data_IF_604303970066
#
_entry.id   IF_604303970066
#
_cell.length_a   1.000
_cell.length_b   1.000
_cell.length_c   1.000
_cell.angle_alpha   90.00
_cell.angle_beta   90.00
_cell.angle_gamma   90.00
#
_symmetry.space_group_name_H-M   'P 1'
#
loop_
_entity.id
_entity.type
_entity.pdbx_description
1 polymer ?
#
# COMPACT_ATOMS: atom_id res chain seq x y z
N UNK A 1 32.99 21.05 32.45
CA UNK A 1 32.61 20.64 31.94
C UNK A 1 32.75 20.51 30.47
N UNK A 2 33.02 19.44 29.53
CA UNK A 2 33.34 19.92 28.68
C UNK A 2 31.99 19.25 26.99
N UNK A 3 31.58 20.23 26.76
CA UNK A 3 30.75 20.30 26.03
C UNK A 3 31.24 19.84 24.69
N UNK A 4 30.68 17.92 24.29
CA UNK A 4 30.79 17.72 23.21
C UNK A 4 30.16 17.88 21.84
N UNK A 5 30.33 19.17 21.39
CA UNK A 5 29.68 19.39 19.78
C UNK A 5 29.57 18.17 18.96
N UNK A 6 28.25 17.74 18.98
CA UNK A 6 28.13 16.57 18.12
C UNK A 6 28.86 16.53 16.54
N UNK A 7 29.91 15.25 16.30
CA UNK A 7 30.83 15.63 14.93
C UNK A 7 29.18 15.91 13.93
N UNK A 8 29.75 16.92 12.76
CA UNK A 8 28.72 17.16 11.70
C UNK A 8 28.65 15.94 11.22
N UNK A 9 27.00 15.37 11.30
CA UNK A 9 26.77 14.56 10.05
C UNK A 9 27.59 14.68 8.90
N UNK A 10 27.48 13.08 8.56
CA UNK A 10 28.40 12.74 7.38
C UNK A 10 27.72 13.13 6.18
N UNK A 11 28.34 13.52 4.93
CA UNK A 11 27.44 13.50 4.09
C UNK A 11 26.40 12.85 3.56
N UNK A 12 27.25 11.42 3.61
CA UNK A 12 26.45 10.49 2.78
C UNK A 12 25.67 9.78 4.08
N UNK A 13 25.66 10.17 5.16
CA UNK A 13 24.62 9.94 6.23
C UNK A 13 23.33 10.82 5.99
N UNK A 14 23.52 12.15 5.56
CA UNK A 14 22.51 13.30 5.44
C UNK A 14 21.64 12.73 4.16
N UNK A 15 22.21 12.45 3.22
CA UNK A 15 22.11 12.13 1.93
C UNK A 15 20.73 10.88 2.21
N UNK A 16 20.97 10.00 2.63
CA UNK A 16 20.35 8.70 3.30
C UNK A 16 18.93 9.15 3.75
N UNK A 17 19.39 10.45 5.08
CA UNK A 17 17.55 10.47 5.61
C UNK A 17 17.22 11.26 4.53
N UNK A 18 17.61 12.22 3.71
CA UNK A 18 16.67 12.70 2.61
C UNK A 18 16.07 11.94 2.11
N UNK A 19 16.71 11.01 1.28
CA UNK A 19 16.08 9.69 0.89
C UNK A 19 15.23 9.00 1.44
N UNK A 20 15.15 8.72 3.02
CA UNK A 20 13.68 7.93 3.64
C UNK A 20 12.71 9.02 3.76
N UNK A 21 12.96 10.27 3.90
CA UNK A 21 11.81 11.01 3.86
C UNK A 21 11.31 10.81 2.77
N UNK A 22 11.82 11.05 1.84
CA UNK A 22 10.79 10.99 0.30
C UNK A 22 10.37 9.54 0.15
N UNK A 23 11.08 8.70 0.86
CA UNK A 23 10.39 6.85 1.05
C UNK A 23 9.33 7.09 1.52
N UNK A 24 9.29 7.87 3.08
CA UNK A 24 8.03 7.48 3.66
C UNK A 24 6.81 8.30 2.97
N UNK A 25 7.15 10.06 2.21
CA UNK A 25 6.41 10.92 1.49
C UNK A 25 5.23 9.88 0.54
N UNK A 26 6.52 8.94 0.04
CA UNK A 26 5.96 8.29 -1.41
C UNK A 26 5.07 6.74 -0.34
N UNK A 27 5.19 6.91 0.35
CA UNK A 27 4.49 5.69 1.41
C UNK A 27 3.04 6.31 2.19
N UNK A 28 3.31 7.77 2.02
CA UNK A 28 1.89 8.24 2.30
C UNK A 28 1.11 7.98 1.21
N UNK A 29 1.37 8.49 0.15
CA UNK A 29 0.89 8.66 -1.16
C UNK A 29 0.21 6.78 -1.41
N UNK A 30 1.27 5.60 -1.03
CA UNK A 30 0.51 4.67 -1.44
C UNK A 30 -0.47 4.08 -0.42
N UNK A 31 -0.60 4.88 0.66
CA UNK A 31 -1.78 4.85 1.63
C UNK A 31 -2.89 5.41 1.40
N UNK A 32 -2.80 6.45 0.63
CA UNK A 32 -3.86 7.20 -0.24
C UNK A 32 -4.47 6.38 -1.13
N UNK A 33 -3.38 6.14 -1.86
CA UNK A 33 -4.05 4.68 -3.13
C UNK A 33 -4.79 3.96 -2.52
N UNK A 34 -4.35 3.15 -1.43
CA UNK A 34 -4.71 2.10 -0.68
C UNK A 34 -6.08 2.09 -0.28
N UNK A 35 -6.27 3.06 0.76
CA UNK A 35 -7.42 4.42 0.74
C UNK A 35 -8.85 4.14 -0.49
N UNK A 36 -8.30 4.38 -1.44
CA UNK A 36 -9.15 5.31 -2.60
C UNK A 36 -9.21 3.49 -3.39
N UNK A 37 -8.43 2.48 -3.31
CA UNK A 37 -9.16 1.14 -3.57
C UNK A 37 -10.00 0.14 -2.59
N UNK A 38 -9.52 0.56 -1.11
CA UNK A 38 -10.56 0.45 -0.40
C UNK A 38 -12.43 1.28 -0.73
N UNK A 39 -12.24 2.29 -1.04
CA UNK A 39 -13.11 3.29 -0.99
C UNK A 39 -14.41 2.59 -2.89
N UNK A 40 -13.04 2.55 -3.22
CA UNK A 40 -13.78 1.61 -4.74
C UNK A 40 -14.36 1.01 -4.88
N UNK A 41 -13.80 -0.58 -3.93
CA UNK A 41 -14.69 -1.25 -3.27
C UNK A 41 -15.68 -1.43 -2.98
N UNK A 42 -16.02 -0.58 -2.41
CA UNK A 42 -17.70 -0.01 -1.46
C UNK A 42 -18.96 -0.36 -2.80
N UNK A 43 -18.48 0.30 -4.27
CA UNK A 43 -19.03 0.08 -5.36
C UNK A 43 -19.21 -1.44 -6.21
N UNK A 44 -18.85 -2.29 -6.22
CA UNK A 44 -18.78 -3.64 -6.38
C UNK A 44 -20.07 -4.05 -6.89
N UNK A 45 -21.00 -3.59 -5.43
CA UNK A 45 -22.50 -3.97 -5.37
C UNK A 45 -22.81 -3.45 -6.78
N UNK A 46 -23.06 -2.26 -6.91
CA UNK A 46 -23.44 -1.55 -7.93
C UNK A 46 -23.06 -2.11 -9.33
N UNK A 47 -21.69 -2.44 -9.52
CA UNK A 47 -21.74 -3.02 -10.60
C UNK A 47 -22.30 -4.05 -10.86
N UNK A 48 -22.90 -4.72 -10.06
CA UNK A 48 -23.48 -6.68 -10.24
C UNK A 48 -24.96 -5.77 -11.01
N UNK A 49 -25.61 -4.85 -10.48
CA UNK A 49 -27.16 -4.33 -11.03
C UNK A 49 -26.76 -4.10 -12.24
N UNK A 50 -25.97 -3.93 -13.43
CA UNK A 50 -26.12 -4.02 -14.66
C UNK A 50 -26.60 -5.50 -14.85
N UNK A 51 -26.92 -6.71 -14.34
CA UNK A 51 -27.19 -7.45 -14.75
C UNK A 51 -28.32 -7.91 -14.82
N UNK A 52 -28.89 -8.33 -15.43
CA UNK A 52 -30.75 -7.83 -15.67
C UNK A 52 -31.30 -9.33 -15.97
N UNK A 53 -30.38 -10.51 -16.07
CA UNK A 53 -31.06 -12.28 -15.80
C UNK A 53 -31.27 -13.00 -14.73
N UNK A 54 -32.30 -13.18 -14.57
CA UNK A 54 -32.26 -14.32 -13.15
C UNK A 54 -30.86 -15.15 -12.87
N UNK A 55 -30.15 -15.27 -13.81
CA UNK A 55 -28.79 -15.96 -13.34
C UNK A 55 -28.00 -15.25 -13.00
N UNK A 56 -27.93 -13.89 -12.53
CA UNK A 56 -26.93 -12.95 -11.59
C UNK A 56 -27.04 -13.55 -10.15
N UNK A 57 -26.88 -14.86 -9.84
CA UNK A 57 -26.92 -14.56 -8.48
C UNK A 57 -25.27 -14.34 -7.82
N UNK A 58 -24.66 -13.07 -8.27
CA UNK A 58 -23.51 -12.58 -8.57
C UNK A 58 -23.46 -11.37 -6.68
N UNK A 59 -24.48 -11.60 -6.56
CA UNK A 59 -24.56 -10.93 -4.61
C UNK A 59 -23.55 -11.57 -3.55
N UNK A 60 -23.73 -13.15 -3.83
CA UNK A 60 -22.69 -13.53 -3.05
C UNK A 60 -21.58 -13.23 -2.93
N UNK A 61 -20.59 -13.21 -4.41
CA UNK A 61 -19.71 -12.74 -4.36
C UNK A 61 -18.79 -11.49 -3.97
N UNK A 62 -19.52 -10.18 -4.41
CA UNK A 62 -19.72 -9.05 -4.04
C UNK A 62 -18.73 -8.99 -2.29
N UNK A 63 -19.53 -9.56 -1.56
CA UNK A 63 -18.99 -9.71 -0.22
C UNK A 63 -17.57 -10.25 -0.50
N UNK A 64 -17.32 -11.61 -0.70
CA UNK A 64 -15.85 -11.95 -0.66
C UNK A 64 -14.63 -11.10 -1.15
N UNK A 65 -15.35 -10.40 -2.48
CA UNK A 65 -14.64 -9.45 -3.53
C UNK A 65 -14.04 -8.36 -2.67
N UNK A 66 -14.92 -8.06 -1.84
CA UNK A 66 -14.35 -6.57 -0.96
C UNK A 66 -13.45 -6.93 0.26
N UNK A 67 -13.43 -8.08 0.98
CA UNK A 67 -12.95 -8.59 2.47
C UNK A 67 -11.67 -8.83 1.56
N UNK A 68 -11.72 -9.46 0.28
CA UNK A 68 -10.45 -9.95 -0.60
C UNK A 68 -9.51 -8.40 -0.95
N UNK A 69 -10.70 -7.04 -1.39
CA UNK A 69 -10.31 -5.83 -1.09
C UNK A 69 -9.01 -5.40 -0.12
N UNK A 70 -10.22 -5.61 1.14
CA UNK A 70 -9.66 -5.27 2.45
C UNK A 70 -8.45 -5.76 2.85
N UNK A 71 -8.18 -6.61 3.19
CA UNK A 71 -7.41 -7.89 3.74
C UNK A 71 -5.82 -7.86 2.76
N UNK A 72 -6.30 -7.59 1.49
CA UNK A 72 -5.07 -7.61 0.06
C UNK A 72 -4.27 -6.06 0.50
N UNK A 73 -5.31 -4.76 0.51
CA UNK A 73 -4.41 -3.88 1.01
C UNK A 73 -4.09 -3.65 2.11
N UNK A 74 -4.35 -3.31 3.20
CA UNK A 74 -4.08 -4.33 4.49
C UNK A 74 -2.81 -4.72 4.57
N UNK A 75 -2.85 -5.82 4.09
CA UNK A 75 -1.41 -6.86 3.76
C UNK A 75 -0.68 -6.02 3.17
N UNK A 76 -0.36 -5.84 1.70
CA UNK A 76 0.59 -4.93 1.43
C UNK A 76 1.12 -3.55 1.75
N UNK A 77 0.24 -2.71 2.72
CA UNK A 77 0.31 -1.14 3.24
C UNK A 77 1.39 -1.94 4.66
N UNK A 78 0.73 -2.85 5.11
CA UNK A 78 1.72 -3.32 6.42
C UNK A 78 3.25 -4.06 5.76
N UNK A 79 3.22 -5.15 5.14
CA UNK A 79 4.27 -5.25 4.61
C UNK A 79 5.11 -4.52 4.12
N UNK A 80 5.12 -3.55 3.29
CA UNK A 80 5.53 -2.58 2.54
C UNK A 80 6.35 -1.84 4.26
N UNK A 81 5.58 -1.07 4.68
CA UNK A 81 6.16 -0.35 5.81
C UNK A 81 6.86 -1.64 7.05
N UNK A 82 6.59 -2.39 6.98
CA UNK A 82 7.68 -3.45 7.51
C UNK A 82 9.24 -3.48 7.34
N UNK A 83 8.88 -3.72 5.53
CA UNK A 83 10.34 -3.59 4.77
C UNK A 83 11.01 -2.43 5.14
N UNK A 84 10.13 -1.35 5.35
CA UNK A 84 11.00 -0.13 5.24
C UNK A 84 11.30 0.78 6.42
N UNK A 85 10.51 -0.05 7.09
CA UNK A 85 11.30 0.18 8.64
C UNK A 85 12.71 -0.51 9.00
N UNK A 86 12.70 -1.76 8.99
CA UNK A 86 13.64 -2.48 8.66
C UNK A 86 14.70 -2.09 8.09
N UNK A 87 14.91 -1.62 6.74
CA UNK A 87 15.78 -1.15 5.92
C UNK A 87 16.27 -0.05 6.40
N UNK A 88 15.52 1.25 6.81
CA UNK A 88 15.91 2.10 7.70
C UNK A 88 16.49 2.06 8.64
N UNK A 89 16.19 1.40 9.75
CA UNK A 89 17.30 0.77 10.99
C UNK A 89 18.62 0.28 10.05
N UNK A 90 18.66 -0.05 9.20
CA UNK A 90 19.54 -0.75 8.64
C UNK A 90 20.99 -0.03 7.78
N UNK A 91 20.12 1.45 7.99
CA UNK A 91 21.06 2.69 7.24
C UNK A 91 20.47 2.61 5.85
N UNK A 92 19.92 1.99 5.13
CA UNK A 92 19.61 1.72 3.69
C UNK A 92 18.88 2.88 3.34
N UNK A 93 18.94 2.91 2.26
CA UNK A 93 17.33 3.70 1.68
C UNK A 93 16.35 3.11 0.98
N UNK A 94 15.24 3.40 1.32
CA UNK A 94 14.06 3.09 1.72
C UNK A 94 13.00 3.13 0.48
N UNK A 95 13.47 4.53 -0.56
CA UNK A 95 12.43 4.92 -1.32
C UNK A 95 12.10 4.22 -2.66
N UNK A 96 12.43 3.18 -3.37
CA UNK A 96 12.00 2.89 -4.20
C UNK A 96 10.70 1.26 -3.48
N UNK A 97 10.48 1.03 -2.24
CA UNK A 97 9.89 -0.20 -1.52
C UNK A 97 8.26 0.89 -2.00
N UNK A 98 7.93 1.77 -1.98
CA UNK A 98 6.45 1.88 -1.92
C UNK A 98 5.93 1.92 -3.62
N UNK A 99 6.90 1.99 -4.67
CA UNK A 99 6.55 1.81 -6.03
C UNK A 99 6.15 -0.35 -6.17
N UNK A 100 6.99 -0.96 -5.21
CA UNK A 100 6.65 -2.37 -5.17
C UNK A 100 5.35 -2.65 -4.34
N UNK A 101 5.19 -1.31 -3.63
CA UNK A 101 4.02 -1.52 -2.96
C UNK A 101 2.50 -1.43 -3.74
N UNK A 102 3.04 -0.08 -4.71
CA UNK A 102 2.01 0.24 -5.59
C UNK A 102 1.68 -0.70 -6.65
N UNK A 103 2.78 -1.59 -7.29
CA UNK A 103 2.40 -2.88 -8.00
C UNK A 103 1.39 -4.30 -7.23
N UNK A 104 1.73 -3.92 -5.87
CA UNK A 104 1.00 -4.91 -4.89
C UNK A 104 -0.37 -4.80 -4.71
N UNK A 105 -0.78 -3.59 -4.92
CA UNK A 105 -1.99 -3.19 -5.10
C UNK A 105 -2.90 -3.64 -6.43
N UNK A 106 -1.85 -3.21 -7.60
CA UNK A 106 -2.48 -3.52 -8.67
C UNK A 106 -3.12 -5.17 -8.72
N UNK A 107 -2.43 -5.98 -8.12
CA UNK A 107 -2.50 -7.68 -8.12
C UNK A 107 -3.69 -8.04 -7.53
N UNK A 108 -3.66 -7.16 -6.07
CA UNK A 108 -4.89 -7.12 -4.98
C UNK A 108 -5.84 -6.55 -5.83
N UNK A 109 -6.24 -5.53 -6.35
CA UNK A 109 -7.29 -5.21 -7.73
C UNK A 109 -7.41 -6.03 -8.58
N UNK A 110 -6.85 -7.12 -9.35
CA UNK A 110 -6.77 -7.93 -10.28
C UNK A 110 -7.50 -9.15 -9.22
N UNK A 111 -7.09 -9.37 -8.45
CA UNK A 111 -7.29 -10.65 -7.80
C UNK A 111 -9.32 -10.63 -7.16
N UNK A 112 -9.30 -9.47 -6.63
CA UNK A 112 -10.97 -9.14 -6.12
C UNK A 112 -11.66 -9.02 -7.52
N UNK A 113 -11.10 -8.15 -8.74
CA UNK A 113 -12.06 -8.66 -9.86
C UNK A 113 -12.17 -9.82 -10.06
N UNK A 114 -11.03 -11.19 -10.07
CA UNK A 114 -11.12 -12.31 -10.49
C UNK A 114 -12.63 -13.24 -9.06
N UNK A 115 -12.26 -12.74 -8.13
CA UNK A 115 -13.73 -13.10 -6.67
C UNK A 115 -14.68 -12.60 -7.64
N UNK A 116 -15.37 -11.65 -7.85
CA UNK A 116 -16.12 -10.89 -8.34
C UNK A 116 -16.79 -11.93 -9.24
N UNK A 117 -16.24 -12.50 -10.02
CA UNK A 117 -16.55 -12.90 -11.57
C UNK A 117 -16.60 -14.22 -11.15
#
# INVERSE_FOLDING_TARGET
MVTRVPPPMDAQTRSTVIWNIIGYLFYALLVAAGALCVWVSFFFAMATDACHDSACNASYRVFPAMVTMWIGVATVLVTTLIVMVVKSTRGKVVAGWPIGGLLGLVVVFVLSMLVLH
#
